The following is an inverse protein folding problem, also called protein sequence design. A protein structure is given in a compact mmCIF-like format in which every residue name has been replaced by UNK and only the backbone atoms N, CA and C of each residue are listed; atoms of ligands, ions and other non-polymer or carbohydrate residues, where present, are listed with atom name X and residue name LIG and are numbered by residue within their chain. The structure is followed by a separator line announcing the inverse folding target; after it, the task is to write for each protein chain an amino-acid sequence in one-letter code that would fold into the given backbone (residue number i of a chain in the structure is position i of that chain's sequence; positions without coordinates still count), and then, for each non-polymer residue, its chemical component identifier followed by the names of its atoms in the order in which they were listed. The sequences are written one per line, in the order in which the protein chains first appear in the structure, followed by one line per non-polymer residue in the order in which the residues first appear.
data_IF_017716021627
#
_entry.id   IF_017716021627
#
_cell.length_a   1.000
_cell.length_b   1.000
_cell.length_c   1.000
_cell.angle_alpha   90.00
_cell.angle_beta   90.00
_cell.angle_gamma   90.00
#
_symmetry.space_group_name_H-M   'P 1'
#
loop_
_entity.id
_entity.type
_entity.pdbx_description
1 polymer ?
#
# COMPACT_ATOMS: atom_id res chain seq x y z
N UNK A 1 4.84 19.70 43.90
CA UNK A 1 5.50 19.96 41.97
C UNK A 1 5.09 18.77 41.89
N UNK A 2 3.99 18.95 40.82
CA UNK A 2 4.13 17.79 39.63
C UNK A 2 3.69 18.65 38.53
N UNK A 3 5.02 18.71 37.77
CA UNK A 3 4.68 19.03 36.02
C UNK A 3 3.45 18.61 35.20
N UNK A 4 3.01 18.92 34.32
CA UNK A 4 2.27 18.60 33.46
C UNK A 4 3.06 18.05 32.50
N UNK A 5 2.88 16.58 32.80
CA UNK A 5 2.95 15.51 31.43
C UNK A 5 2.07 16.33 30.48
N UNK A 6 3.35 16.54 29.43
CA UNK A 6 2.97 17.05 28.11
C UNK A 6 2.82 15.84 27.55
N UNK A 7 1.40 15.25 27.42
CA UNK A 7 0.91 14.03 26.58
C UNK A 7 0.87 15.27 25.27
N UNK A 8 1.98 14.91 23.99
CA UNK A 8 1.85 15.36 23.05
C UNK A 8 1.03 14.28 21.97
N UNK A 9 0.12 14.95 21.74
CA UNK A 9 -1.09 14.29 20.84
C UNK A 9 -0.32 13.43 19.83
N UNK A 10 -0.54 12.12 19.64
CA UNK A 10 0.19 11.52 18.28
C UNK A 10 -0.23 12.70 17.31
N UNK A 11 0.72 12.87 16.50
CA UNK A 11 0.29 13.52 15.54
C UNK A 11 -0.70 12.79 14.56
N UNK A 12 -1.73 13.93 14.07
CA UNK A 12 -2.99 13.09 13.60
C UNK A 12 -2.41 11.94 12.37
N UNK A 13 -2.56 11.20 12.37
CA UNK A 13 -2.60 10.39 11.23
C UNK A 13 -4.19 10.28 10.47
N UNK A 14 -3.98 10.50 9.18
CA UNK A 14 -5.27 10.69 8.62
C UNK A 14 -5.43 9.23 7.57
N UNK A 15 -6.63 8.55 7.79
CA UNK A 15 -6.61 7.55 7.21
C UNK A 15 -8.14 6.98 5.86
N UNK A 16 -7.54 7.13 5.02
CA UNK A 16 -8.92 6.46 4.06
C UNK A 16 -9.13 5.37 3.71
N UNK A 17 -10.44 4.56 3.50
CA UNK A 17 -10.62 3.40 3.19
C UNK A 17 -11.77 3.33 2.27
N UNK A 18 -11.54 2.85 1.61
CA UNK A 18 -12.67 2.33 0.32
C UNK A 18 -12.99 1.01 0.06
N UNK A 19 -13.78 0.21 -0.37
CA UNK A 19 -14.08 -1.21 -1.07
C UNK A 19 -13.88 -0.83 -2.66
N UNK A 20 -13.27 -1.70 -3.63
CA UNK A 20 -13.07 -1.56 -4.62
C UNK A 20 -13.90 -2.73 -4.88
N UNK A 21 -13.93 -2.51 -6.51
CA UNK A 21 -14.82 -3.67 -7.28
C UNK A 21 -13.53 -4.92 -7.43
N UNK A 22 -13.50 -6.23 -7.89
CA UNK A 22 -13.35 -7.04 -7.95
C UNK A 22 -12.91 -7.43 -9.36
N UNK A 23 -12.21 -5.94 -10.13
CA UNK A 23 -11.82 -5.69 -11.77
C UNK A 23 -10.90 -4.90 -11.54
N UNK A 24 -10.69 -4.73 -13.14
CA UNK A 24 -9.56 -4.24 -13.28
C UNK A 24 -9.81 -2.61 -12.98
N UNK A 25 -10.93 -2.10 -12.71
CA UNK A 25 -11.81 -0.87 -12.73
C UNK A 25 -11.33 -0.32 -11.40
N UNK A 26 -11.02 -1.14 -10.22
CA UNK A 26 -10.14 -0.84 -9.14
C UNK A 26 -9.12 -0.06 -9.28
N UNK A 27 -7.81 -0.58 -10.17
CA UNK A 27 -6.81 0.40 -10.19
C UNK A 27 -7.00 1.76 -10.41
N UNK A 28 -7.75 2.29 -11.28
CA UNK A 28 -8.00 3.95 -11.51
C UNK A 28 -8.72 4.59 -10.10
N UNK A 29 -9.08 4.06 -9.38
CA UNK A 29 -10.11 4.01 -8.04
C UNK A 29 -9.11 4.46 -7.25
N UNK A 30 -8.12 3.05 -7.19
CA UNK A 30 -7.07 3.18 -6.78
C UNK A 30 -5.91 4.42 -6.13
N UNK A 31 -5.88 4.63 -7.57
CA UNK A 31 -4.45 5.71 -8.02
C UNK A 31 -5.36 7.33 -7.73
N UNK A 32 -6.81 7.29 -7.93
CA UNK A 32 -7.18 8.31 -8.07
C UNK A 32 -7.30 8.52 -6.05
N UNK A 33 -7.44 7.87 -5.72
CA UNK A 33 -7.64 7.98 -4.08
C UNK A 33 -6.29 8.16 -3.37
N UNK A 34 -5.50 7.57 -3.95
CA UNK A 34 -3.82 7.95 -3.57
C UNK A 34 -3.68 9.35 -3.80
N UNK A 35 -3.79 10.04 -4.95
CA UNK A 35 -3.38 11.21 -5.07
C UNK A 35 -4.35 12.12 -4.34
N UNK A 36 -5.97 11.91 -4.08
CA UNK A 36 -6.51 12.65 -3.37
C UNK A 36 -5.91 12.64 -1.96
N UNK A 37 -5.45 11.77 -1.51
CA UNK A 37 -5.27 11.55 0.25
C UNK A 37 -3.58 12.28 0.01
N UNK A 38 -2.91 12.15 -0.88
CA UNK A 38 -1.34 12.69 -0.83
C UNK A 38 -1.55 14.26 -1.12
N UNK A 39 -2.31 14.68 -1.62
CA UNK A 39 -2.79 16.51 -2.01
C UNK A 39 -3.28 17.02 -0.90
N UNK A 40 -4.25 16.21 0.18
CA UNK A 40 -4.95 16.99 0.97
C UNK A 40 -3.51 16.90 2.51
N UNK A 41 -2.17 16.69 2.47
CA UNK A 41 -1.26 17.21 3.26
C UNK A 41 -0.24 18.00 2.48
N UNK A 42 0.87 18.71 2.49
CA UNK A 42 2.00 18.93 2.28
C UNK A 42 2.94 17.46 2.49
N UNK A 43 2.09 16.42 1.91
CA UNK A 43 3.06 15.27 2.38
C UNK A 43 4.29 15.26 1.57
N UNK A 44 5.26 15.17 1.96
CA UNK A 44 6.89 14.93 0.85
C UNK A 44 6.42 13.20 -0.05
N UNK A 45 5.63 12.95 0.30
CA UNK A 45 5.88 11.51 -0.70
C UNK A 45 5.96 11.41 -1.80
N UNK A 46 6.89 10.78 -2.67
CA UNK A 46 6.50 10.63 -4.11
C UNK A 46 5.71 9.95 -4.39
N UNK A 47 4.53 10.96 -5.24
CA UNK A 47 3.13 10.86 -5.20
C UNK A 47 3.39 9.69 -6.55
N UNK A 48 4.26 9.73 -7.71
CA UNK A 48 4.23 9.13 -8.72
C UNK A 48 5.18 7.42 -8.31
N UNK A 49 5.61 7.27 -7.56
CA UNK A 49 5.63 6.02 -6.65
C UNK A 49 4.33 5.30 -5.74
N UNK A 50 3.97 6.28 -5.29
CA UNK A 50 2.91 5.72 -4.55
C UNK A 50 1.65 4.89 -4.84
N UNK A 51 1.59 6.44 -5.99
CA UNK A 51 0.69 5.60 -7.30
C UNK A 51 0.81 4.42 -7.96
N UNK A 52 1.99 4.24 -8.35
CA UNK A 52 2.49 3.04 -8.92
C UNK A 52 2.71 1.78 -8.46
N UNK A 53 2.91 1.75 -7.00
CA UNK A 53 2.92 0.50 -5.98
C UNK A 53 1.65 -0.23 -5.45
N UNK A 54 0.45 1.12 -5.56
CA UNK A 54 -1.02 0.83 -5.33
C UNK A 54 -1.37 0.30 -6.24
N UNK A 55 -1.14 0.87 -7.75
CA UNK A 55 -1.63 0.06 -8.78
C UNK A 55 -1.60 -1.45 -8.99
N UNK A 56 0.01 -1.40 -8.70
CA UNK A 56 0.23 -2.71 -8.91
C UNK A 56 0.09 -3.72 -7.47
N UNK A 57 -0.43 -3.29 -6.56
CA UNK A 57 -0.76 -3.78 -5.05
C UNK A 57 -2.03 -4.38 -4.99
N UNK A 58 -2.80 -3.33 -6.12
CA UNK A 58 -4.69 -3.69 -5.87
C UNK A 58 -4.74 -4.95 -7.15
N UNK A 59 -3.95 -4.71 -8.18
CA UNK A 59 -3.91 -5.41 -9.71
C UNK A 59 -3.51 -6.99 -8.91
N UNK A 60 -2.53 -7.34 -8.15
CA UNK A 60 -2.50 -8.08 -7.85
C UNK A 60 -3.85 -8.83 -7.22
N UNK A 61 -4.00 -8.43 -6.21
CA UNK A 61 -5.37 -8.76 -5.03
C UNK A 61 -6.41 -9.21 -6.37
N UNK A 62 -6.88 -8.00 -7.36
CA UNK A 62 -7.42 -8.67 -8.51
C UNK A 62 -7.75 -9.97 -8.97
N UNK A 63 -6.09 -9.95 -9.42
CA UNK A 63 -5.58 -11.06 -10.14
C UNK A 63 -5.57 -12.46 -9.50
N UNK A 64 -4.80 -12.24 -8.20
CA UNK A 64 -4.77 -13.24 -7.81
C UNK A 64 -6.19 -13.90 -6.21
N UNK A 65 -7.06 -12.55 -6.06
CA UNK A 65 -7.90 -13.46 -4.88
C UNK A 65 -9.37 -13.67 -6.11
N UNK A 66 -9.91 -14.83 -5.70
CA UNK A 66 -11.06 -15.99 -6.28
C UNK A 66 -12.18 -15.52 -5.90
N UNK A 67 -12.91 -15.14 -6.53
CA UNK A 67 -14.86 -15.03 -6.15
C UNK A 67 -15.10 -13.20 -6.51
N UNK A 68 -16.01 -12.85 -5.41
CA UNK A 68 -16.99 -11.50 -5.89
C UNK A 68 -16.57 -10.84 -4.49
N UNK A 69 -16.04 -11.00 -3.43
CA UNK A 69 -15.79 -10.34 -2.59
C UNK A 69 -14.84 -9.04 -2.75
N UNK A 70 -15.13 -7.44 -2.55
CA UNK A 70 -14.66 -6.40 -2.55
C UNK A 70 -13.36 -6.67 -1.97
N UNK A 71 -12.45 -6.43 -2.96
CA UNK A 71 -10.91 -5.66 -2.20
C UNK A 71 -11.45 -4.62 -1.26
N UNK A 72 -10.04 -4.29 -0.24
CA UNK A 72 -10.49 -2.99 0.33
C UNK A 72 -9.01 -2.32 0.07
N UNK A 73 -8.75 -1.25 0.27
CA UNK A 73 -7.86 -0.24 0.29
C UNK A 73 -7.92 0.85 1.45
N UNK A 74 -6.81 0.50 1.60
CA UNK A 74 -6.57 1.63 3.32
C UNK A 74 -5.21 2.45 2.75
N UNK A 75 -5.70 3.73 3.14
CA UNK A 75 -4.05 4.33 2.92
C UNK A 75 -3.90 5.13 4.07
N UNK A 76 -2.92 5.10 4.68
CA UNK A 76 -2.48 5.81 5.97
C UNK A 76 -1.15 7.14 5.38
N UNK A 77 -1.94 8.46 5.82
CA UNK A 77 -0.31 9.16 6.37
C UNK A 77 -0.44 9.00 7.55
N UNK A 78 1.11 9.13 7.60
CA UNK A 78 2.13 8.81 9.22
C UNK A 78 2.93 9.86 9.00
N UNK A 79 2.96 10.34 10.15
CA UNK A 79 4.16 11.38 10.14
C UNK A 79 5.39 11.40 9.66
N UNK A 80 6.05 10.07 9.34
CA UNK A 80 7.08 9.41 8.55
C UNK A 80 7.28 9.57 7.60
N UNK A 81 5.55 9.20 7.29
CA UNK A 81 5.52 8.62 5.33
C UNK A 81 4.46 8.22 5.17
N UNK A 82 4.15 7.36 4.39
CA UNK A 82 3.11 6.84 3.46
C UNK A 82 2.89 5.54 4.15
N UNK A 83 1.66 4.13 4.09
CA UNK A 83 1.45 3.48 4.09
C UNK A 83 -0.25 3.22 3.64
N UNK A 84 0.21 2.00 2.83
CA UNK A 84 -1.15 1.18 2.09
C UNK A 84 -1.00 0.11 2.33
N UNK A 85 -2.42 -0.53 2.27
CA UNK A 85 -3.13 -1.90 2.73
C UNK A 85 -3.84 -2.27 1.64
N UNK A 86 -3.77 -3.41 0.84
CA UNK A 86 -4.63 -3.97 0.06
C UNK A 86 -5.53 -5.27 0.81
N UNK A 87 -6.27 -5.06 0.88
CA UNK A 87 -7.10 -6.74 1.95
C UNK A 87 -7.98 -7.64 0.87
N UNK A 88 -7.72 -8.53 0.69
CA UNK A 88 -8.30 -8.99 0.06
C UNK A 88 -8.93 -10.31 1.22
N UNK A 89 -9.88 -11.49 0.15
CA UNK A 89 -10.43 -12.31 1.12
C UNK A 89 -9.78 -13.92 1.21
N UNK A 90 -8.63 -14.14 0.07
CA UNK A 90 -7.84 -14.96 0.26
C UNK A 90 -6.41 -14.92 1.32
N UNK A 91 -6.64 -16.04 2.05
CA UNK A 91 -5.88 -16.04 3.33
C UNK A 91 -4.48 -16.52 2.81
N UNK A 92 -4.46 -16.88 1.97
CA UNK A 92 -3.12 -17.66 0.86
C UNK A 92 -1.91 -16.03 0.97
N UNK A 93 -0.42 -16.68 1.39
CA UNK A 93 0.28 -15.73 1.77
C UNK A 93 0.67 -15.02 -0.13
N UNK A 94 1.07 -13.92 -0.54
CA UNK A 94 2.10 -13.51 -1.41
C UNK A 94 2.94 -14.34 -2.16
N UNK A 95 3.10 -15.37 -2.87
CA UNK A 95 4.27 -16.30 -2.84
C UNK A 95 5.70 -15.40 -3.01
N UNK A 96 5.71 -14.50 -3.93
CA UNK A 96 6.47 -13.75 -4.23
C UNK A 96 7.48 -12.28 -3.34
N UNK A 97 6.34 -12.07 -2.14
CA UNK A 97 7.09 -11.67 -0.77
C UNK A 97 7.30 -12.21 -0.01
N UNK A 98 6.83 -14.07 0.04
CA UNK A 98 7.41 -14.78 0.88
C UNK A 98 8.81 -15.62 0.68
N UNK A 99 9.33 -15.58 -0.78
CA UNK A 99 10.53 -15.98 -1.32
C UNK A 99 11.51 -15.24 -1.38
N UNK A 100 12.56 -15.74 -1.50
CA UNK A 100 13.80 -14.61 -1.83
C UNK A 100 13.75 -14.85 -3.18
N UNK A 101 13.89 -13.22 -4.17
CA UNK A 101 14.00 -13.06 -5.50
C UNK A 101 14.89 -14.27 -5.75
N UNK A 102 15.38 -15.67 -6.29
CA UNK A 102 15.90 -16.38 -6.55
C UNK A 102 16.91 -16.01 -8.23
N UNK A 103 16.02 -15.53 -8.84
CA UNK A 103 16.21 -15.39 -10.52
C UNK A 103 15.69 -14.25 -10.67
N UNK A 104 16.13 -13.16 -11.54
CA UNK A 104 15.71 -11.73 -11.95
C UNK A 104 14.70 -12.46 -13.38
N UNK A 105 13.19 -12.07 -13.30
CA UNK A 105 12.22 -11.82 -14.06
C UNK A 105 12.44 -11.75 -15.42
N UNK A 106 12.29 -12.43 -16.23
CA UNK A 106 12.49 -12.54 -17.76
C UNK A 106 11.73 -10.99 -18.11
N UNK A 107 13.16 -10.37 -19.07
CA UNK A 107 12.56 -8.46 -19.19
C UNK A 107 11.24 -8.61 -20.30
N UNK A 108 10.89 -9.90 -21.00
CA UNK A 108 9.76 -10.12 -21.52
C UNK A 108 8.48 -10.75 -20.79
N UNK A 109 8.86 -10.93 -19.69
CA UNK A 109 7.45 -11.28 -19.07
C UNK A 109 6.93 -9.89 -18.34
N UNK A 110 5.54 -9.46 -18.46
CA UNK A 110 4.69 -8.24 -18.25
C UNK A 110 3.96 -9.07 -16.69
N UNK A 111 3.58 -10.14 -16.51
CA UNK A 111 2.66 -11.17 -14.98
C UNK A 111 4.20 -11.06 -14.09
N UNK A 112 3.49 -10.52 -12.96
CA UNK A 112 4.74 -10.81 -11.77
C UNK A 112 5.80 -9.80 -11.51
N UNK A 113 5.76 -8.81 -12.16
CA UNK A 113 6.97 -7.55 -11.18
C UNK A 113 5.66 -6.98 -10.16
N UNK A 114 5.06 -7.06 -10.01
CA UNK A 114 4.51 -6.24 -9.48
C UNK A 114 4.67 -6.00 -8.18
N UNK A 115 5.26 -7.20 -7.65
CA UNK A 115 5.32 -7.25 -6.18
C UNK A 115 7.33 -7.42 -6.17
N UNK A 116 7.91 -7.30 -7.59
CA UNK A 116 9.21 -6.72 -7.40
C UNK A 116 9.69 -4.63 -7.35
N UNK A 117 8.71 -4.40 -8.28
CA UNK A 117 8.62 -2.69 -7.66
C UNK A 117 7.99 -2.52 -6.70
N UNK A 118 7.37 -3.00 -5.97
CA UNK A 118 7.05 -2.93 -4.80
C UNK A 118 8.17 -3.42 -3.31
N UNK A 119 8.67 -4.33 -3.89
CA UNK A 119 9.49 -4.20 -2.69
C UNK A 119 11.38 -3.72 -3.50
N UNK A 120 11.72 -2.91 -4.48
CA UNK A 120 12.54 -2.06 -4.92
C UNK A 120 12.18 -0.64 -4.45
N UNK A 121 10.79 -0.41 -4.07
CA UNK A 121 10.50 1.23 -4.43
C UNK A 121 10.07 1.59 -2.88
N UNK A 122 9.35 0.38 -2.57
CA UNK A 122 9.01 0.62 -1.13
C UNK A 122 10.34 0.66 0.08
N UNK A 123 9.99 1.75 1.35
CA UNK A 123 10.89 1.70 2.26
C UNK A 123 10.84 0.24 2.94
N UNK A 124 9.47 -0.07 2.79
CA UNK A 124 9.22 -1.92 3.94
C UNK A 124 7.93 -1.97 3.02
N UNK A 125 7.57 -3.63 2.55
CA UNK A 125 6.74 -4.06 2.44
C UNK A 125 6.39 -5.76 2.68
N UNK A 126 5.39 -5.99 3.10
CA UNK A 126 4.85 -7.59 3.77
C UNK A 126 3.50 -7.71 3.36
N UNK A 127 3.12 -8.78 4.13
CA UNK A 127 1.76 -9.35 4.25
C UNK A 127 1.36 -9.33 6.04
N UNK A 128 0.35 -9.67 6.06
CA UNK A 128 -0.27 -9.85 7.18
C UNK A 128 -1.58 -11.11 6.97
N UNK A 129 -2.07 -12.27 8.26
CA UNK A 129 -3.43 -12.75 8.04
C UNK A 129 -3.78 -11.33 8.50
N UNK A 130 -5.47 -11.79 7.94
CA UNK A 130 -6.73 -10.52 8.38
C UNK A 130 -7.60 -11.98 8.71
N UNK A 131 -8.96 -11.23 9.95
CA UNK A 131 -9.91 -12.52 10.29
C UNK A 131 -11.00 -12.83 8.84
N UNK A 132 -10.37 -12.03 7.99
CA UNK A 132 -11.51 -12.28 6.61
C UNK A 132 -10.24 -12.84 5.69
N UNK A 133 -8.93 -13.17 5.51
CA UNK A 133 -8.15 -13.75 4.72
C UNK A 133 -6.76 -12.79 5.07
N UNK A 134 -6.51 -11.99 4.04
CA UNK A 134 -5.47 -11.28 4.47
C UNK A 134 -5.13 -9.45 4.03
N UNK A 135 -4.17 -9.41 4.30
CA UNK A 135 -3.22 -7.67 3.82
C UNK A 135 -2.27 -7.33 3.76
N UNK A 136 -2.28 -7.20 2.23
CA UNK A 136 -0.56 -7.24 1.56
C UNK A 136 -0.34 -5.56 2.07
N UNK A 137 0.65 -5.26 2.18
CA UNK A 137 1.01 -3.87 2.32
C UNK A 137 2.48 -3.28 2.17
N UNK A 138 2.43 -2.14 1.79
CA UNK A 138 3.87 -1.09 1.09
C UNK A 138 3.95 0.03 2.27
N UNK A 139 5.05 0.67 2.99
CA UNK A 139 5.75 1.79 2.89
C UNK A 139 6.35 2.29 2.15
N UNK A 140 6.30 4.07 1.81
CA UNK A 140 6.94 4.63 1.78
C UNK A 140 7.53 5.92 2.90
N UNK A 141 8.60 6.08 2.55
CA UNK A 141 9.06 7.56 3.56
C UNK A 141 8.42 9.02 3.09
N UNK A 142 8.34 9.51 4.13
CA UNK A 142 7.87 11.15 3.84
C UNK A 142 9.04 11.71 2.98
N UNK A 143 9.11 12.21 2.05
CA UNK A 143 10.46 13.39 1.85
C UNK A 143 10.34 14.56 2.90
N UNK A 144 11.34 14.70 3.48
CA UNK A 144 11.52 16.34 3.75
C UNK A 144 12.13 17.20 2.03
N UNK A 145 10.97 18.21 2.73
CA UNK A 145 10.93 19.15 0.90
C UNK A 145 12.67 19.62 2.18
N UNK A 146 13.90 19.69 1.15
CA UNK A 146 14.85 20.82 1.28
C UNK A 146 14.06 21.72 1.54
N UNK A 147 14.52 22.82 2.79
CA UNK A 147 14.45 24.13 2.85
C UNK A 147 15.16 25.17 1.95
#
# INVERSE_FOLDING_TARGET
MNGPAVHEPPAASTSWRVALPHTSAAVPVARALVRTALAEREHSADSDTAELLTAELVANAVEHTSGSTPIELVVRLLPTGFHVEVHDADPAPPRDLTRPVLEAPDPWQEHGRGLLLIRALSSSCGHRATASGKAVWFRLPGQRRPA
#
